data_IF_641174232881
#
_entry.id   IF_641174232881
#
_cell.length_a   1.000
_cell.length_b   1.000
_cell.length_c   1.000
_cell.angle_alpha   90.00
_cell.angle_beta   90.00
_cell.angle_gamma   90.00
#
_symmetry.space_group_name_H-M   'P 1'
#
loop_
_entity.id
_entity.type
_entity.pdbx_description
1 polymer ?
#
# COMPACT_ATOMS: atom_id res chain seq x y z
N UNK A 1 -9.32 -16.77 -20.31
CA UNK A 1 -9.57 -15.52 -20.36
C UNK A 1 -7.96 -15.40 -19.20
N UNK A 2 -7.07 -15.11 -19.42
CA UNK A 2 -6.13 -14.69 -18.25
C UNK A 2 -6.33 -12.82 -18.50
N UNK A 3 -6.77 -12.71 -17.12
CA UNK A 3 -6.84 -11.18 -17.38
C UNK A 3 -5.60 -10.55 -16.17
N UNK A 4 -4.41 -9.71 -16.72
CA UNK A 4 -3.58 -9.63 -16.18
C UNK A 4 -3.89 -8.77 -14.88
N UNK A 5 -3.19 -8.86 -13.76
CA UNK A 5 -2.97 -8.21 -12.68
C UNK A 5 -2.03 -7.49 -12.56
N UNK A 6 -2.31 -6.13 -12.52
CA UNK A 6 -1.15 -4.99 -12.48
C UNK A 6 -1.25 -4.63 -11.33
N UNK A 7 0.02 -4.28 -10.77
CA UNK A 7 0.89 -3.68 -9.51
C UNK A 7 1.63 -2.26 -9.98
N UNK A 8 1.50 -1.56 -9.26
CA UNK A 8 2.75 -0.32 -9.60
C UNK A 8 3.22 -0.21 -8.32
N UNK A 9 4.25 -0.18 -7.99
CA UNK A 9 4.97 0.49 -6.34
C UNK A 9 5.71 1.38 -6.69
N UNK A 10 5.93 2.58 -5.91
CA UNK A 10 6.69 3.96 -5.70
C UNK A 10 7.47 4.15 -4.35
N UNK A 11 8.22 4.00 -4.21
CA UNK A 11 9.29 3.92 -2.67
C UNK A 11 10.54 4.81 -3.01
N UNK A 12 10.03 6.30 -2.03
CA UNK A 12 10.98 7.84 -2.32
C UNK A 12 11.68 7.23 -0.66
N UNK A 13 13.40 7.74 -0.96
CA UNK A 13 13.70 7.49 0.30
C UNK A 13 13.89 8.88 0.78
N UNK A 14 12.91 9.34 1.92
CA UNK A 14 13.30 11.09 2.17
C UNK A 14 14.48 11.12 3.33
N UNK A 15 15.00 10.27 4.27
CA UNK A 15 16.49 10.40 5.02
C UNK A 15 16.91 9.05 4.92
N UNK A 16 17.97 8.75 5.93
CA UNK A 16 18.74 7.40 6.19
C UNK A 16 17.25 6.38 7.10
N UNK A 17 16.18 7.33 7.72
CA UNK A 17 15.35 5.99 8.38
C UNK A 17 14.18 6.05 8.04
N UNK A 18 13.70 6.95 7.11
CA UNK A 18 12.51 7.31 6.43
C UNK A 18 12.28 7.48 5.08
N UNK A 19 11.26 6.67 4.21
CA UNK A 19 11.03 6.53 3.19
C UNK A 19 8.96 6.78 3.12
N UNK A 20 8.53 7.29 1.92
CA UNK A 20 7.49 7.34 1.31
C UNK A 20 7.01 5.94 0.56
N UNK A 21 6.24 4.79 0.95
CA UNK A 21 5.37 4.09 -0.25
C UNK A 21 4.40 4.43 -0.32
N UNK A 22 3.92 4.14 -1.70
CA UNK A 22 2.72 3.87 -2.46
C UNK A 22 2.47 2.33 -3.45
N UNK A 23 1.59 1.87 -2.82
CA UNK A 23 1.42 0.73 -3.51
C UNK A 23 0.09 0.64 -4.60
N UNK A 24 -0.21 0.58 -6.32
CA UNK A 24 -1.24 0.88 -6.22
C UNK A 24 -1.73 -0.82 -7.16
N UNK A 25 -2.68 -1.49 -6.66
CA UNK A 25 -3.03 -2.46 -7.59
C UNK A 25 -4.26 -2.12 -8.61
N UNK A 26 -4.75 -3.26 -9.43
CA UNK A 26 -5.35 -3.08 -10.82
C UNK A 26 -5.66 -4.39 -10.63
N UNK A 27 -6.71 -4.88 -10.20
CA UNK A 27 -7.52 -6.33 -10.11
C UNK A 27 -8.59 -6.50 -11.57
N UNK A 28 -8.58 -7.06 -12.50
CA UNK A 28 -9.16 -7.08 -13.00
C UNK A 28 -9.90 -7.83 -12.80
N UNK A 29 -11.52 -7.89 -12.79
CA UNK A 29 -13.07 -8.97 -12.34
C UNK A 29 -13.47 -8.84 -13.34
N UNK A 30 -13.73 -10.03 -13.90
CA UNK A 30 -15.07 -10.46 -15.23
C UNK A 30 -15.83 -9.62 -14.68
N UNK A 31 -16.90 -9.08 -15.75
CA UNK A 31 -17.82 -8.33 -15.71
C UNK A 31 -18.09 -6.60 -15.53
N UNK A 32 -16.82 -6.19 -15.45
CA UNK A 32 -16.32 -4.35 -15.92
C UNK A 32 -16.28 -4.05 -14.29
N UNK A 33 -16.28 -5.10 -13.15
CA UNK A 33 -16.39 -4.90 -11.94
C UNK A 33 -14.88 -4.71 -11.56
N UNK A 34 -14.26 -3.93 -11.71
CA UNK A 34 -12.67 -3.67 -11.78
C UNK A 34 -12.33 -3.01 -10.45
N UNK A 35 -10.97 -4.14 -9.69
CA UNK A 35 -10.83 -3.55 -8.30
C UNK A 35 -9.80 -2.73 -8.33
N UNK A 36 -9.78 -1.90 -7.53
CA UNK A 36 -8.49 -0.98 -7.78
C UNK A 36 -8.25 -0.59 -5.91
N UNK A 37 -6.64 -1.08 -5.65
CA UNK A 37 -6.20 -0.82 -4.42
C UNK A 37 -5.07 0.43 -4.37
N UNK A 38 -5.32 0.96 -3.19
CA UNK A 38 -3.80 2.10 -3.17
C UNK A 38 -3.33 1.39 -1.89
N UNK A 39 -2.45 1.23 -1.28
CA UNK A 39 -1.94 0.98 -0.27
C UNK A 39 -0.75 2.94 -0.31
N UNK A 40 -0.99 3.89 0.66
CA UNK A 40 0.22 4.58 1.04
C UNK A 40 0.36 5.03 2.57
N UNK A 41 1.88 5.15 2.54
CA UNK A 41 2.32 5.11 4.01
C UNK A 41 3.57 5.86 3.79
N UNK A 42 4.20 4.96 5.12
CA UNK A 42 5.74 6.21 5.52
C UNK A 42 6.96 4.05 6.02
N UNK A 43 7.69 4.13 5.55
CA UNK A 43 8.77 3.02 6.60
C UNK A 43 9.60 4.03 7.18
N UNK A 44 9.43 3.76 8.19
CA UNK A 44 10.47 3.49 9.77
C UNK A 44 11.64 2.69 9.56
N UNK A 45 12.90 3.06 9.30
CA UNK A 45 13.71 1.42 9.35
C UNK A 45 14.80 1.99 10.92
N UNK A 46 14.97 0.87 11.42
CA UNK A 46 16.13 1.14 12.39
C UNK A 46 16.76 0.08 12.07
N UNK A 47 17.76 -0.57 13.14
CA UNK A 47 18.89 -1.48 13.00
C UNK A 47 18.46 -2.59 13.23
N UNK A 48 17.37 -2.65 13.78
CA UNK A 48 16.80 -4.29 14.28
C UNK A 48 15.64 -4.97 13.55
N UNK A 49 14.58 -3.66 13.15
CA UNK A 49 13.41 -3.29 12.35
C UNK A 49 13.12 -2.61 11.27
N UNK A 50 11.91 -3.12 10.54
CA UNK A 50 11.71 -2.06 9.48
C UNK A 50 10.22 -2.02 9.97
N UNK A 51 9.27 -0.84 10.55
CA UNK A 51 7.97 -0.60 10.63
C UNK A 51 7.23 0.42 9.34
N UNK A 52 6.21 -0.33 8.71
CA UNK A 52 5.52 0.20 7.31
C UNK A 52 4.11 0.55 8.20
N UNK A 53 4.00 2.21 8.31
CA UNK A 53 2.51 2.96 8.64
C UNK A 53 2.25 3.36 7.52
N UNK A 54 0.98 2.97 7.29
CA UNK A 54 0.37 3.07 6.14
C UNK A 54 -1.49 3.03 6.16
N UNK A 55 -1.94 3.51 5.23
CA UNK A 55 -3.78 3.39 4.37
C UNK A 55 -3.83 2.49 3.50
N UNK A 56 -4.64 1.50 3.68
CA UNK A 56 -5.28 0.42 2.70
C UNK A 56 -6.28 1.81 2.30
N UNK A 57 -6.85 2.36 0.50
CA UNK A 57 -7.91 3.18 0.49
C UNK A 57 -8.03 2.52 -0.88
N UNK A 58 -9.53 2.67 -0.85
CA UNK A 58 -10.37 2.03 -1.94
C UNK A 58 -11.68 3.17 -1.98
N UNK A 59 -11.75 3.27 -3.65
CA UNK A 59 -13.22 4.03 -3.49
C UNK A 59 -14.35 3.46 -2.57
N UNK A 60 -14.68 2.38 -2.69
CA UNK A 60 -15.73 1.93 -1.62
C UNK A 60 -15.78 2.44 0.30
N UNK A 61 -14.14 2.05 0.39
CA UNK A 61 -13.48 2.43 1.78
C UNK A 61 -13.26 3.67 2.04
N UNK A 62 -13.80 5.04 1.07
CA UNK A 62 -13.08 6.32 1.18
C UNK A 62 -14.68 6.78 0.99
N UNK A 63 -15.65 6.47 1.32
CA UNK A 63 -16.74 6.57 1.54
C UNK A 63 -17.62 6.32 2.67
N UNK A 64 -16.44 5.79 3.74
CA UNK A 64 -16.79 5.24 4.99
C UNK A 64 -15.33 6.06 6.23
N UNK A 65 -14.51 5.66 5.35
CA UNK A 65 -12.91 6.25 5.99
C UNK A 65 -12.19 7.01 4.96
N UNK A 66 -12.68 8.41 5.11
CA UNK A 66 -12.05 9.21 3.55
C UNK A 66 -10.21 8.80 3.49
N UNK A 67 -9.42 8.74 5.09
CA UNK A 67 -8.49 8.36 4.38
C UNK A 67 -7.72 6.63 4.17
N UNK A 68 -8.74 5.60 4.20
CA UNK A 68 -8.53 4.51 3.93
C UNK A 68 -8.74 3.42 5.54
N UNK A 69 -8.07 2.46 5.56
CA UNK A 69 -7.63 1.59 6.60
C UNK A 69 -6.70 1.93 7.23
N UNK A 70 -6.35 2.14 8.19
CA UNK A 70 -5.07 2.40 9.26
C UNK A 70 -4.08 0.97 8.96
N UNK A 71 -2.91 0.48 8.56
CA UNK A 71 -2.47 -0.64 8.54
C UNK A 71 -1.20 -0.25 8.99
N UNK A 72 -0.27 -1.27 9.91
CA UNK A 72 1.11 -1.14 10.68
C UNK A 72 1.49 -2.88 10.18
N UNK A 73 2.52 -2.62 9.93
CA UNK A 73 3.66 -4.37 9.53
C UNK A 73 4.66 -3.52 10.17
N UNK A 74 5.48 -4.98 10.46
CA UNK A 74 6.60 -4.95 11.76
C UNK A 74 7.66 -6.34 10.81
N UNK A 75 8.73 -5.71 10.14
CA UNK A 75 9.17 -6.67 9.70
C UNK A 75 10.34 -6.76 10.60
N UNK A 76 10.88 -7.48 11.37
CA UNK A 76 12.32 -7.93 12.09
C UNK A 76 13.47 -8.76 11.40
N UNK A 77 14.67 -8.36 11.97
CA UNK A 77 15.66 -8.70 10.84
C UNK A 77 16.29 -9.68 12.68
N UNK A 78 15.92 -10.61 12.01
CA UNK A 78 16.31 -12.34 12.48
C UNK A 78 17.73 -12.12 12.82
#
# INVERSE_FOLDING_TARGET
RLDPFYSLAGMARISKKLMVVSEGFYVPIQNDNNVNFIFYGGRYITESASYDLGFLYNQEIADVIPFGIPFIAITVKL
#
